data_IF_448480695730
#
_entry.id   IF_448480695730
#
_cell.length_a   1.000
_cell.length_b   1.000
_cell.length_c   1.000
_cell.angle_alpha   90.00
_cell.angle_beta   90.00
_cell.angle_gamma   90.00
#
_symmetry.space_group_name_H-M   'P 1'
#
loop_
_entity.id
_entity.type
_entity.pdbx_description
1 polymer ?
#
# COMPACT_ATOMS: atom_id res chain seq x y z
N UNK A 1 -0.95 -19.66 -9.45
CA UNK A 1 -1.99 -19.33 -10.00
C UNK A 1 -3.24 -18.43 -9.83
N UNK A 2 -3.06 -17.53 -10.13
CA UNK A 2 -4.19 -16.61 -9.51
C UNK A 2 -5.69 -17.17 -10.41
N UNK A 3 -6.27 -16.62 -10.28
CA UNK A 3 -8.07 -17.14 -10.84
C UNK A 3 -8.37 -16.03 -11.60
N UNK A 4 -8.39 -16.60 -12.72
CA UNK A 4 -8.95 -15.60 -14.32
C UNK A 4 -10.99 -15.29 -13.75
N UNK A 5 -10.83 -13.84 -13.87
CA UNK A 5 -12.57 -13.87 -13.74
C UNK A 5 -13.00 -13.34 -15.05
N UNK A 6 -13.84 -14.08 -15.33
CA UNK A 6 -14.89 -14.20 -16.27
C UNK A 6 -15.25 -12.25 -16.41
N UNK A 7 -15.15 -11.72 -17.51
CA UNK A 7 -15.73 -10.15 -18.15
C UNK A 7 -17.06 -10.21 -18.70
N UNK A 8 -18.35 -9.60 -17.73
CA UNK A 8 -19.51 -9.19 -18.55
C UNK A 8 -18.94 -7.97 -19.43
N UNK A 9 -19.74 -8.00 -20.29
CA UNK A 9 -19.52 -6.84 -22.05
C UNK A 9 -20.44 -5.66 -21.34
N UNK A 10 -19.77 -5.07 -21.17
CA UNK A 10 -20.65 -3.64 -21.11
C UNK A 10 -20.07 -2.50 -21.90
N UNK A 11 -20.86 -2.29 -22.94
CA UNK A 11 -20.26 -1.65 -24.25
C UNK A 11 -20.56 0.21 -23.96
N UNK A 12 -19.11 0.68 -23.34
CA UNK A 12 -19.30 2.14 -23.84
C UNK A 12 -17.49 2.22 -24.00
N UNK A 13 -17.23 2.61 -25.25
CA UNK A 13 -15.82 2.62 -25.70
C UNK A 13 -14.63 3.99 -25.02
N UNK A 14 -14.27 3.26 -23.83
CA UNK A 14 -13.20 4.28 -22.91
C UNK A 14 -11.76 3.98 -23.75
N UNK A 15 -11.84 4.69 -24.12
CA UNK A 15 -10.15 4.47 -25.45
C UNK A 15 -9.07 4.86 -24.44
N UNK A 16 -8.90 4.31 -22.89
CA UNK A 16 -7.51 4.45 -22.94
C UNK A 16 -6.95 2.31 -23.35
N UNK A 17 -5.62 2.61 -23.83
CA UNK A 17 -5.12 0.98 -23.96
C UNK A 17 -4.56 0.62 -22.81
N UNK A 18 -4.46 1.41 -21.97
CA UNK A 18 -3.51 0.73 -20.69
C UNK A 18 -4.63 1.44 -19.17
N UNK A 19 -3.96 0.62 -18.10
CA UNK A 19 -5.08 0.52 -17.25
C UNK A 19 -3.87 0.77 -15.55
N UNK A 20 -4.56 2.06 -15.24
CA UNK A 20 -3.68 2.03 -13.92
C UNK A 20 -3.91 1.68 -12.62
N UNK A 21 -3.05 0.83 -11.99
CA UNK A 21 -3.43 -0.01 -10.72
C UNK A 21 -2.23 0.60 -9.51
N UNK A 22 -2.85 0.91 -8.09
CA UNK A 22 -2.40 0.92 -6.95
C UNK A 22 -1.31 -0.15 -6.98
N UNK A 23 -0.06 -0.32 -6.44
CA UNK A 23 0.61 -0.83 -5.84
C UNK A 23 0.55 -1.32 -4.27
N UNK A 24 -0.05 -1.73 -4.06
CA UNK A 24 -0.78 -2.23 -2.51
C UNK A 24 0.33 -2.90 -1.74
N UNK A 25 0.16 -3.00 -0.43
CA UNK A 25 1.09 -2.77 0.53
C UNK A 25 1.21 -4.40 1.01
N UNK A 26 1.82 -5.43 1.59
CA UNK A 26 1.93 -6.79 1.50
C UNK A 26 0.35 -7.43 2.35
N UNK A 27 0.05 -6.23 3.40
CA UNK A 27 -1.10 -6.65 4.50
C UNK A 27 -2.40 -6.44 3.06
N UNK A 28 -2.67 -6.05 2.42
CA UNK A 28 -3.70 -5.37 1.54
C UNK A 28 -3.66 -5.89 0.04
N UNK A 29 -2.48 -6.78 -0.11
CA UNK A 29 -2.49 -7.31 -1.10
C UNK A 29 -2.30 -9.03 -0.63
N UNK A 30 -1.73 -9.56 0.12
CA UNK A 30 -1.99 -10.90 0.62
C UNK A 30 -2.90 -11.56 1.42
N UNK A 31 -3.16 -12.88 0.76
CA UNK A 31 -4.29 -13.68 1.54
C UNK A 31 -4.81 -13.78 2.87
N UNK A 32 -5.72 -14.49 3.08
CA UNK A 32 -5.78 -14.45 4.69
C UNK A 32 -5.16 -15.40 5.62
N UNK A 33 -4.26 -15.43 6.52
CA UNK A 33 -3.91 -16.48 7.24
C UNK A 33 -5.16 -16.45 8.19
N UNK A 34 -5.08 -17.96 8.58
CA UNK A 34 -5.75 -18.43 9.68
C UNK A 34 -5.07 -19.20 10.84
N UNK A 35 -5.90 -18.98 11.49
CA UNK A 35 -5.39 -19.89 13.29
C UNK A 35 -6.74 -20.40 13.36
N UNK A 36 -6.34 -21.73 14.37
CA UNK A 36 -7.04 -22.18 14.49
C UNK A 36 -7.59 -22.37 16.26
N UNK A 37 -8.88 -22.52 16.36
CA UNK A 37 -9.54 -21.80 17.95
C UNK A 37 -10.41 -23.10 17.99
N UNK A 38 -11.11 -23.48 19.37
CA UNK A 38 -11.52 -23.86 19.69
C UNK A 38 -12.96 -23.28 20.20
N UNK A 39 -14.29 -23.94 19.44
CA UNK A 39 -15.36 -23.25 19.80
C UNK A 39 -16.53 -24.03 20.37
N UNK A 40 -17.27 -23.43 21.33
CA UNK A 40 -18.15 -24.64 21.52
C UNK A 40 -19.48 -23.87 21.77
N UNK A 41 -20.69 -24.53 21.67
CA UNK A 41 -22.27 -24.12 21.56
C UNK A 41 -22.70 -23.62 22.81
N UNK A 42 -22.83 -22.78 23.34
CA UNK A 42 -23.80 -22.07 24.52
C UNK A 42 -24.84 -22.72 24.22
N UNK A 43 -25.10 -23.77 25.88
CA UNK A 43 -26.63 -24.37 25.60
C UNK A 43 -27.65 -23.37 26.41
N UNK A 44 -27.45 -22.64 26.66
CA UNK A 44 -28.58 -21.56 27.22
C UNK A 44 -27.98 -20.34 26.93
N UNK A 45 -28.80 -19.70 26.00
CA UNK A 45 -28.32 -17.95 25.33
C UNK A 45 -28.40 -17.41 26.86
N UNK A 46 -28.96 -17.90 27.49
CA UNK A 46 -29.11 -16.47 28.76
C UNK A 46 -27.92 -16.13 29.65
N UNK A 47 -27.00 -17.26 29.39
CA UNK A 47 -25.47 -17.65 30.03
C UNK A 47 -24.20 -16.99 29.13
N UNK A 48 -24.68 -16.20 28.03
CA UNK A 48 -23.49 -15.75 26.94
C UNK A 48 -22.75 -14.46 27.35
N UNK A 49 -23.41 -13.90 28.29
CA UNK A 49 -22.59 -12.39 28.98
C UNK A 49 -21.77 -12.86 29.99
N UNK A 50 -22.18 -14.12 31.10
CA UNK A 50 -21.41 -14.40 31.89
C UNK A 50 -20.21 -15.04 31.23
N UNK A 51 -20.60 -15.83 30.08
CA UNK A 51 -19.20 -16.98 29.25
C UNK A 51 -18.77 -16.02 28.70
N UNK A 52 -18.79 -14.67 28.16
CA UNK A 52 -17.71 -13.74 27.35
C UNK A 52 -17.07 -13.22 28.47
N UNK A 53 -17.40 -12.81 29.42
CA UNK A 53 -16.74 -12.08 30.36
C UNK A 53 -15.67 -13.17 31.19
N UNK A 54 -16.45 -14.31 31.52
CA UNK A 54 -15.03 -15.66 32.24
C UNK A 54 -14.15 -15.56 30.90
N UNK A 55 -14.89 -16.31 29.92
CA UNK A 55 -13.80 -16.81 28.39
C UNK A 55 -12.81 -15.61 28.58
N UNK A 56 -12.88 -14.20 28.81
CA UNK A 56 -12.00 -13.12 28.43
C UNK A 56 -11.07 -13.26 29.67
N UNK A 57 -11.37 -13.75 30.61
CA UNK A 57 -10.83 -13.36 32.19
C UNK A 57 -9.68 -14.69 32.22
N UNK A 58 -10.02 -15.89 31.41
CA UNK A 58 -9.34 -16.80 31.43
C UNK A 58 -8.25 -17.02 30.07
N UNK A 59 -9.06 -16.86 28.61
CA UNK A 59 -8.44 -16.95 27.57
C UNK A 59 -8.89 -15.73 27.03
N UNK A 60 -7.89 -14.54 27.17
CA UNK A 60 -7.96 -13.40 26.33
C UNK A 60 -7.55 -13.48 24.83
N UNK A 61 -8.08 -13.16 23.86
CA UNK A 61 -8.34 -13.13 22.86
C UNK A 61 -6.84 -11.49 22.27
N UNK A 62 -5.88 -11.35 22.65
CA UNK A 62 -5.00 -10.79 22.09
C UNK A 62 -4.50 -10.57 20.90
N UNK A 63 -4.66 -9.63 20.60
CA UNK A 63 -4.47 -8.82 18.75
C UNK A 63 -5.22 -9.57 17.76
N UNK A 64 -6.87 -10.28 18.39
CA UNK A 64 -7.65 -10.49 17.26
C UNK A 64 -9.37 -9.46 17.95
N UNK A 65 -9.10 -8.41 18.30
CA UNK A 65 -10.43 -7.68 18.74
C UNK A 65 -11.10 -7.39 17.56
N UNK A 66 -10.45 -7.87 16.15
CA UNK A 66 -11.61 -7.52 15.17
C UNK A 66 -12.54 -9.57 15.02
N UNK A 67 -12.09 -10.18 15.93
CA UNK A 67 -13.24 -11.45 16.11
C UNK A 67 -14.01 -11.10 16.74
N UNK A 68 -15.48 -11.26 15.96
CA UNK A 68 -16.50 -11.76 17.09
C UNK A 68 -16.33 -12.65 18.07
N UNK A 69 -16.42 -12.41 19.23
CA UNK A 69 -16.00 -14.18 20.25
C UNK A 69 -17.44 -15.02 20.12
N UNK A 70 -18.43 -14.53 19.87
CA UNK A 70 -19.85 -15.66 19.87
C UNK A 70 -20.54 -15.11 18.41
N UNK A 71 -20.77 -15.99 17.94
CA UNK A 71 -21.83 -16.18 16.18
C UNK A 71 -23.00 -16.71 16.64
N UNK A 72 -24.19 -16.68 15.61
CA UNK A 72 -25.19 -17.63 15.54
C UNK A 72 -24.88 -18.91 14.98
N UNK A 73 -25.08 -20.06 15.64
CA UNK A 73 -24.99 -21.76 14.69
C UNK A 73 -25.28 -21.35 13.38
N UNK A 74 -24.69 -21.92 12.96
CA UNK A 74 -24.70 -22.16 11.48
C UNK A 74 -25.34 -23.07 11.35
N UNK A 75 -26.45 -24.28 11.66
CA UNK A 75 -27.45 -25.23 11.70
C UNK A 75 -28.69 -24.39 12.32
N UNK A 76 -29.24 -24.22 11.49
CA UNK A 76 -30.69 -23.66 12.02
C UNK A 76 -31.21 -24.81 12.89
N UNK A 77 -31.32 -25.96 12.53
CA UNK A 77 -32.27 -26.64 13.89
C UNK A 77 -31.03 -27.27 14.65
N UNK A 78 -29.99 -26.98 14.80
CA UNK A 78 -29.25 -27.28 16.16
C UNK A 78 -29.98 -26.72 17.67
N UNK A 79 -30.42 -27.30 18.76
CA UNK A 79 -31.27 -26.97 20.23
C UNK A 79 -30.20 -25.89 20.44
N UNK A 80 -28.69 -25.42 20.54
CA UNK A 80 -28.20 -24.70 20.72
C UNK A 80 -27.74 -23.29 19.20
N UNK A 81 -28.57 -22.17 19.59
CA UNK A 81 -28.49 -20.64 18.72
C UNK A 81 -27.19 -19.94 18.45
N UNK A 82 -26.49 -20.28 19.54
CA UNK A 82 -25.17 -19.50 19.52
C UNK A 82 -24.13 -20.39 19.79
N UNK A 83 -22.92 -19.93 19.22
CA UNK A 83 -21.59 -20.62 19.19
C UNK A 83 -20.42 -19.74 19.86
N UNK A 84 -19.66 -20.09 20.44
CA UNK A 84 -18.35 -19.13 21.19
C UNK A 84 -17.30 -19.75 21.20
N UNK A 85 -16.04 -18.85 20.54
CA UNK A 85 -14.93 -19.07 20.90
C UNK A 85 -14.29 -19.45 22.69
N UNK A 86 -13.73 -20.39 22.60
CA UNK A 86 -13.01 -20.65 24.24
C UNK A 86 -11.93 -19.76 24.25
N UNK A 87 -10.71 -20.62 23.46
CA UNK A 87 -9.69 -20.58 23.11
C UNK A 87 -8.80 -20.42 21.75
N UNK A 88 -7.85 -20.08 21.66
CA UNK A 88 -6.65 -20.70 20.95
C UNK A 88 -6.00 -21.79 20.71
N UNK A 89 -6.41 -22.94 19.61
CA UNK A 89 -5.49 -24.00 19.86
C UNK A 89 -4.01 -24.04 20.22
N UNK A 90 -3.40 -22.93 19.77
CA UNK A 90 -1.87 -22.57 20.44
C UNK A 90 -1.75 -22.61 22.01
N UNK A 91 -3.00 -22.04 22.63
CA UNK A 91 -2.61 -22.13 23.76
C UNK A 91 -2.89 -23.01 24.71
N UNK A 92 -2.85 -24.09 24.15
CA UNK A 92 -2.99 -25.33 24.84
C UNK A 92 -1.45 -26.13 24.94
N UNK A 93 -0.73 -25.42 24.70
CA UNK A 93 0.92 -25.60 24.27
C UNK A 93 0.87 -27.44 24.50
N UNK A 94 0.06 -28.26 24.13
CA UNK A 94 -0.04 -29.88 23.98
C UNK A 94 0.67 -29.91 22.26
N UNK A 95 2.07 -30.55 22.45
CA UNK A 95 2.22 -31.17 21.38
C UNK A 95 1.50 -32.37 20.81
N UNK A 96 0.30 -31.89 20.22
CA UNK A 96 -0.44 -32.73 19.85
C UNK A 96 -0.72 -32.76 18.12
N UNK A 97 -0.27 -34.24 17.47
CA UNK A 97 -0.28 -34.35 16.19
C UNK A 97 -1.19 -34.16 15.74
N UNK A 98 -0.70 -33.04 13.95
CA UNK A 98 -1.82 -33.45 12.84
C UNK A 98 -3.05 -34.47 13.09
N UNK A 99 -4.22 -34.63 13.83
CA UNK A 99 -5.13 -35.82 13.66
C UNK A 99 -5.48 -36.28 15.53
N UNK A 100 -5.05 -35.42 16.29
CA UNK A 100 -5.35 -35.27 17.35
C UNK A 100 -6.98 -35.51 17.99
N UNK A 101 -7.42 -36.49 18.97
CA UNK A 101 -8.93 -36.13 19.12
C UNK A 101 -9.46 -34.59 20.00
N UNK A 102 -10.41 -34.07 19.53
CA UNK A 102 -10.88 -32.72 20.75
C UNK A 102 -10.52 -32.63 21.38
N UNK A 103 -10.29 -32.35 22.59
CA UNK A 103 -10.37 -32.18 24.13
C UNK A 103 -11.86 -32.12 24.28
N UNK A 104 -11.90 -32.20 25.25
CA UNK A 104 -13.33 -32.11 25.98
C UNK A 104 -13.16 -31.10 26.48
N UNK A 105 -14.97 -30.01 26.75
CA UNK A 105 -14.44 -29.36 27.29
C UNK A 105 -14.22 -28.38 28.50
N UNK A 106 -14.02 -30.06 29.63
CA UNK A 106 -13.32 -29.84 30.77
C UNK A 106 -11.40 -30.03 30.87
N UNK A 107 -11.41 -30.42 29.82
CA UNK A 107 -10.04 -30.58 29.54
C UNK A 107 -9.23 -29.24 28.79
N UNK A 108 -10.23 -28.60 28.26
CA UNK A 108 -9.80 -27.29 27.77
C UNK A 108 -10.06 -26.17 28.63
N UNK A 109 -10.23 -26.19 29.89
CA UNK A 109 -10.52 -24.97 30.34
C UNK A 109 -10.07 -25.21 31.97
N UNK A 110 -9.08 -26.55 32.39
CA UNK A 110 -8.29 -26.56 33.23
C UNK A 110 -8.67 -26.64 34.66
N UNK A 111 -9.85 -26.68 34.95
CA UNK A 111 -10.71 -26.72 36.08
C UNK A 111 -12.49 -27.38 36.16
N UNK A 112 -12.25 -27.16 37.71
CA UNK A 112 -13.85 -28.02 38.29
C UNK A 112 -14.90 -28.25 37.13
N UNK A 113 -15.79 -28.67 37.29
CA UNK A 113 -16.82 -29.10 36.47
C UNK A 113 -18.48 -27.92 36.80
N UNK A 114 -17.93 -27.30 37.73
CA UNK A 114 -18.63 -25.77 37.86
C UNK A 114 -18.34 -24.51 36.81
N UNK A 115 -17.63 -24.71 35.93
CA UNK A 115 -16.57 -23.89 35.31
C UNK A 115 -17.20 -24.40 33.98
N UNK A 116 -17.73 -25.61 33.14
CA UNK A 116 -17.98 -26.06 32.20
C UNK A 116 -19.24 -25.56 31.79
N UNK A 117 -19.87 -25.08 33.05
CA UNK A 117 -21.55 -25.14 33.28
C UNK A 117 -21.71 -24.10 31.75
N UNK A 118 -22.94 -24.79 31.01
CA UNK A 118 -23.30 -24.01 29.46
C UNK A 118 -22.86 -23.85 28.70
N UNK A 119 -21.95 -24.37 28.29
CA UNK A 119 -20.80 -25.28 27.33
C UNK A 119 -21.33 -26.40 26.94
N UNK A 120 -21.57 -26.71 25.42
CA UNK A 120 -21.67 -28.09 24.99
C UNK A 120 -20.15 -29.06 24.67
N UNK A 121 -20.18 -29.61 23.82
CA UNK A 121 -19.14 -30.13 23.00
C UNK A 121 -18.00 -28.70 22.56
N UNK A 122 -16.76 -29.32 22.21
CA UNK A 122 -16.08 -28.39 21.78
C UNK A 122 -16.04 -29.01 20.02
N UNK A 123 -15.58 -27.74 19.10
CA UNK A 123 -14.99 -28.23 17.66
C UNK A 123 -14.14 -27.08 17.35
N UNK A 124 -12.97 -27.98 16.49
CA UNK A 124 -12.00 -26.85 15.90
C UNK A 124 -12.84 -26.01 14.58
N UNK A 125 -11.94 -24.99 15.12
CA UNK A 125 -12.55 -23.68 13.74
C UNK A 125 -11.26 -23.02 13.77
N UNK A 126 -11.02 -22.08 12.26
CA UNK A 126 -10.72 -21.53 11.51
C UNK A 126 -11.24 -19.98 12.01
N UNK A 127 -10.13 -19.16 12.55
CA UNK A 127 -10.30 -17.76 12.31
C UNK A 127 -9.39 -17.08 11.57
N UNK A 128 -9.66 -15.81 11.29
CA UNK A 128 -8.70 -14.57 10.75
C UNK A 128 -7.55 -14.45 11.93
N UNK A 129 -6.13 -14.70 11.34
CA UNK A 129 -5.37 -14.27 12.40
C UNK A 129 -5.28 -12.53 12.34
N UNK A 130 -5.25 -11.95 11.64
CA UNK A 130 -5.26 -10.24 11.43
C UNK A 130 -6.61 -9.63 10.52
N UNK A 131 -6.93 -8.51 10.81
CA UNK A 131 -8.30 -7.71 10.90
C UNK A 131 -8.03 -7.90 8.87
N UNK A 132 -9.44 -8.26 8.44
CA UNK A 132 -9.14 -7.65 6.70
C UNK A 132 -9.32 -6.58 6.93
N UNK A 133 -8.21 -5.50 5.63
CA UNK A 133 -8.26 -5.01 5.47
C UNK A 133 -9.16 -4.30 3.95
N UNK A 134 -9.41 -5.50 3.05
CA UNK A 134 -10.27 -5.27 2.08
C UNK A 134 -11.62 -5.96 1.65
N UNK A 135 -12.64 -5.38 1.53
CA UNK A 135 -13.63 -5.83 0.99
C UNK A 135 -13.29 -7.88 0.63
N UNK A 136 -12.60 -7.91 -0.48
CA UNK A 136 -12.46 -9.35 -0.41
C UNK A 136 -11.75 -9.97 0.56
N UNK A 137 -11.31 -9.89 1.23
CA UNK A 137 -10.25 -10.07 2.42
C UNK A 137 -11.47 -10.14 3.60
N UNK A 138 -12.72 -9.43 3.75
CA UNK A 138 -13.25 -9.42 4.87
C UNK A 138 -14.72 -10.25 4.48
N UNK A 139 -15.13 -10.81 2.76
CA UNK A 139 -15.65 -11.58 2.47
C UNK A 139 -15.17 -13.37 2.93
N UNK A 140 -14.00 -13.07 2.25
CA UNK A 140 -13.43 -14.96 2.72
C UNK A 140 -13.59 -14.46 4.41
N UNK A 141 -12.84 -14.33 4.96
CA UNK A 141 -12.70 -14.05 6.43
C UNK A 141 -14.05 -14.53 7.34
N UNK A 142 -15.03 -13.46 6.88
CA UNK A 142 -16.63 -14.12 7.16
C UNK A 142 -17.43 -15.57 6.92
N UNK A 143 -16.72 -16.01 5.74
CA UNK A 143 -16.86 -17.03 5.56
C UNK A 143 -16.67 -18.28 6.74
N UNK A 144 -15.63 -18.17 7.42
CA UNK A 144 -14.98 -18.99 8.24
C UNK A 144 -15.66 -18.32 9.68
N UNK A 145 -15.08 -17.29 10.07
CA UNK A 145 -15.94 -16.70 11.59
C UNK A 145 -16.24 -15.25 11.48
N UNK A 146 -17.27 -14.38 11.96
CA UNK A 146 -17.43 -13.48 12.15
C UNK A 146 -16.36 -12.55 12.06
N UNK A 147 -16.16 -11.37 11.79
CA UNK A 147 -15.09 -10.33 11.55
C UNK A 147 -15.57 -8.70 11.83
N UNK A 148 -15.07 -8.17 12.43
CA UNK A 148 -15.72 -6.27 11.80
C UNK A 148 -14.70 -6.10 10.58
N UNK A 149 -15.50 -5.05 10.50
CA UNK A 149 -14.20 -4.39 9.02
C UNK A 149 -14.89 -3.15 8.78
N UNK A 150 -14.06 -2.32 8.68
CA UNK A 150 -14.32 -1.02 8.30
C UNK A 150 -13.54 -0.85 6.95
N UNK A 151 -13.87 -0.57 6.10
CA UNK A 151 -13.77 -0.35 4.93
C UNK A 151 -12.99 0.79 4.76
N UNK A 152 -11.71 0.85 4.17
CA UNK A 152 -11.07 1.72 3.55
C UNK A 152 -11.95 2.43 2.39
N UNK A 153 -12.37 3.43 1.92
CA UNK A 153 -12.66 3.59 0.39
C UNK A 153 -11.87 3.99 -0.51
N UNK A 154 -11.01 4.42 0.09
CA UNK A 154 -9.82 4.79 -1.16
C UNK A 154 -8.92 3.81 -1.65
N UNK A 155 -8.89 2.54 -1.20
CA UNK A 155 -8.34 1.13 -1.32
C UNK A 155 -9.78 0.45 -1.86
N UNK A 156 -10.70 0.98 -1.52
CA UNK A 156 -11.64 0.04 -2.13
C UNK A 156 -11.85 0.47 -3.67
N UNK A 157 -12.10 1.89 -3.53
CA UNK A 157 -11.98 2.24 -5.31
C UNK A 157 -10.89 2.41 -6.07
N UNK A 158 -9.91 2.30 -5.69
CA UNK A 158 -8.74 1.92 -6.19
C UNK A 158 -8.64 0.32 -6.66
N UNK A 159 -9.35 -0.75 -6.10
CA UNK A 159 -9.53 -1.79 -6.26
C UNK A 159 -10.29 -2.33 -7.66
N UNK A 160 -11.06 -1.23 -7.66
CA UNK A 160 -11.95 -0.83 -8.60
C UNK A 160 -11.72 -0.31 -10.61
N UNK A 161 -9.98 -0.14 -9.81
CA UNK A 161 -10.11 1.15 -11.24
C UNK A 161 -10.58 2.56 -11.11
N UNK A 162 -11.67 2.72 -10.12
CA UNK A 162 -11.86 3.79 -10.35
C UNK A 162 -11.68 4.94 -9.57
N UNK A 163 -10.01 4.99 -9.15
CA UNK A 163 -9.38 5.73 -8.57
C UNK A 163 -9.00 7.33 -8.88
N UNK A 164 -9.12 6.87 -10.99
CA UNK A 164 -8.56 8.68 -11.44
C UNK A 164 -9.87 8.39 -12.19
N UNK A 165 -10.43 10.13 -12.85
CA UNK A 165 -11.09 10.48 -13.70
C UNK A 165 -10.30 10.07 -15.40
N UNK A 166 -11.29 10.02 -16.09
CA UNK A 166 -10.89 10.29 -17.73
C UNK A 166 -9.77 11.86 -17.69
N UNK A 167 -10.07 12.69 -17.31
CA UNK A 167 -9.41 13.71 -17.35
C UNK A 167 -8.18 13.42 -16.77
N UNK A 168 -7.89 12.98 -15.40
CA UNK A 168 -6.57 12.73 -14.70
C UNK A 168 -6.02 11.44 -15.32
N UNK A 169 -6.50 10.40 -15.76
CA UNK A 169 -5.89 9.58 -16.98
C UNK A 169 -4.99 10.26 -18.46
N UNK A 170 -5.78 11.51 -19.03
CA UNK A 170 -5.35 11.92 -20.06
C UNK A 170 -4.34 12.80 -19.68
N UNK A 171 -4.21 13.47 -18.63
CA UNK A 171 -3.16 13.71 -18.01
C UNK A 171 -1.81 13.18 -17.57
N UNK A 172 -2.36 12.17 -17.22
CA UNK A 172 -1.47 11.18 -16.92
C UNK A 172 -0.69 10.48 -18.04
N UNK A 173 -1.50 10.30 -19.06
CA UNK A 173 -1.21 9.80 -20.52
C UNK A 173 0.32 11.13 -21.08
N UNK A 174 -0.20 12.55 -20.96
CA UNK A 174 0.34 13.68 -21.30
C UNK A 174 1.78 13.74 -20.74
N UNK A 175 1.93 13.31 -19.54
CA UNK A 175 3.07 13.07 -18.45
C UNK A 175 3.92 12.45 -18.84
N UNK A 176 3.22 10.74 -19.08
CA UNK A 176 4.11 9.82 -19.51
C UNK A 176 4.53 9.99 -20.91
N UNK A 177 4.24 10.63 -21.76
CA UNK A 177 4.59 10.68 -23.42
C UNK A 177 5.73 11.90 -22.77
N UNK A 178 5.77 12.49 -22.57
CA UNK A 178 7.39 13.40 -22.20
C UNK A 178 8.14 12.69 -21.48
N UNK A 179 8.10 11.70 -20.53
CA UNK A 179 8.45 10.91 -19.76
C UNK A 179 9.47 9.98 -20.86
N UNK A 180 8.61 9.61 -21.79
CA UNK A 180 8.55 8.19 -22.84
C UNK A 180 10.01 9.14 -24.20
N UNK A 181 9.38 10.59 -24.12
CA UNK A 181 10.28 11.27 -25.23
C UNK A 181 11.70 11.41 -24.74
N UNK A 182 12.13 12.08 -23.45
CA UNK A 182 12.96 12.22 -22.70
C UNK A 182 14.27 10.73 -22.62
N UNK A 183 12.91 9.57 -22.24
CA UNK A 183 14.03 8.25 -21.95
C UNK A 183 14.63 8.14 -23.79
N UNK A 184 14.15 8.60 -25.07
CA UNK A 184 14.17 8.64 -26.48
C UNK A 184 15.56 9.15 -26.73
N UNK A 185 15.45 10.33 -26.15
CA UNK A 185 16.35 11.24 -26.39
C UNK A 185 17.76 10.84 -25.46
N UNK A 186 17.45 10.25 -24.22
CA UNK A 186 18.90 9.75 -23.43
C UNK A 186 19.47 8.28 -24.22
N UNK A 187 18.56 7.46 -24.78
CA UNK A 187 19.27 6.41 -25.49
C UNK A 187 19.83 6.82 -26.81
N UNK A 188 19.10 8.01 -27.37
CA UNK A 188 20.17 8.04 -28.58
C UNK A 188 21.75 8.91 -28.28
N UNK A 189 22.19 9.70 -26.58
CA UNK A 189 23.17 10.07 -26.03
C UNK A 189 23.70 8.62 -25.49
N UNK A 190 23.55 7.27 -25.60
CA UNK A 190 24.01 5.86 -25.28
C UNK A 190 23.69 5.53 -24.08
N UNK A 191 22.33 6.32 -23.57
CA UNK A 191 22.29 5.99 -22.42
C UNK A 191 21.17 4.69 -22.05
N UNK A 192 20.85 4.76 -20.60
CA UNK A 192 19.32 3.62 -20.73
C UNK A 192 18.47 4.30 -20.91
N UNK A 193 17.66 3.54 -21.76
CA UNK A 193 16.11 4.22 -22.47
C UNK A 193 15.24 4.30 -21.33
N UNK A 194 15.55 4.95 -19.98
CA UNK A 194 14.52 5.48 -19.11
C UNK A 194 14.25 6.81 -18.74
N UNK A 195 12.82 7.37 -18.82
CA UNK A 195 12.96 8.81 -18.76
C UNK A 195 12.17 8.85 -17.22
N UNK A 196 11.74 10.28 -16.66
CA UNK A 196 11.44 10.69 -15.68
C UNK A 196 10.91 12.08 -15.75
N UNK A 197 9.95 12.39 -15.43
CA UNK A 197 9.15 13.93 -14.91
C UNK A 197 8.52 13.61 -13.77
N UNK A 198 8.75 15.06 -12.96
CA UNK A 198 8.28 15.69 -12.11
C UNK A 198 7.11 17.13 -12.17
N UNK A 199 5.81 16.61 -11.64
CA UNK A 199 4.96 17.71 -11.38
C UNK A 199 4.15 18.59 -10.42
N UNK A 200 4.26 19.12 -10.54
CA UNK A 200 3.67 20.40 -9.20
C UNK A 200 1.77 19.66 -9.53
N UNK A 201 1.00 19.05 -8.24
CA UNK A 201 -0.13 18.50 -9.12
C UNK A 201 -1.02 19.36 -8.55
N UNK A 202 -0.98 20.46 -7.64
CA UNK A 202 -1.65 21.74 -7.49
C UNK A 202 -2.10 22.65 -8.38
N UNK A 203 -0.96 22.85 -9.16
CA UNK A 203 -0.73 24.02 -10.81
C UNK A 203 -0.74 23.27 -11.94
N UNK A 204 -1.34 21.68 -11.92
CA UNK A 204 -0.70 21.27 -13.24
C UNK A 204 0.76 20.96 -14.20
N UNK A 205 1.58 21.46 -13.30
CA UNK A 205 2.78 22.47 -13.66
C UNK A 205 4.16 21.40 -14.03
N UNK A 206 4.12 20.62 -15.17
CA UNK A 206 5.62 20.08 -15.00
C UNK A 206 6.99 20.87 -14.61
N UNK A 207 7.68 20.28 -13.44
CA UNK A 207 8.66 21.06 -12.87
C UNK A 207 10.48 20.33 -13.48
N UNK A 208 10.48 19.41 -13.45
CA UNK A 208 11.42 18.58 -14.18
C UNK A 208 11.55 17.54 -15.19
N UNK A 209 12.37 17.08 -16.06
CA UNK A 209 12.08 16.18 -17.32
C UNK A 209 13.26 15.57 -16.93
N UNK A 210 13.46 14.37 -17.08
CA UNK A 210 15.07 13.82 -17.05
C UNK A 210 15.33 12.16 -17.69
N UNK A 211 15.90 12.31 -18.22
CA UNK A 211 16.45 10.96 -18.41
C UNK A 211 18.01 10.32 -17.74
N UNK A 212 18.18 9.06 -18.19
CA UNK A 212 19.06 8.55 -17.56
C UNK A 212 20.27 9.06 -18.15
N UNK A 213 21.38 9.18 -17.00
CA UNK A 213 22.87 10.23 -17.02
C UNK A 213 23.80 9.36 -16.67
N UNK A 214 23.77 7.86 -16.83
CA UNK A 214 24.80 7.09 -15.98
C UNK A 214 26.20 7.08 -16.53
N UNK A 215 26.53 7.23 -17.52
CA UNK A 215 27.60 6.76 -18.44
C UNK A 215 28.88 7.86 -18.24
N UNK A 216 28.12 8.75 -17.42
CA UNK A 216 29.58 9.68 -17.45
C UNK A 216 28.66 11.49 -16.58
N UNK A 217 29.13 11.60 -15.79
CA UNK A 217 29.96 11.52 -14.31
C UNK A 217 29.98 10.48 -13.41
N UNK A 218 28.71 10.09 -13.13
CA UNK A 218 28.36 9.21 -11.75
C UNK A 218 27.44 7.75 -12.69
N UNK A 219 27.47 6.26 -12.02
CA UNK A 219 26.57 5.90 -12.82
C UNK A 219 25.21 5.98 -11.50
N UNK A 220 25.12 6.13 -10.57
CA UNK A 220 24.18 6.49 -9.84
C UNK A 220 23.19 7.54 -10.47
N UNK A 221 22.92 8.49 -11.87
CA UNK A 221 22.73 9.34 -12.46
C UNK A 221 21.13 8.35 -13.13
N UNK A 222 20.51 7.60 -12.14
CA UNK A 222 19.44 7.58 -13.09
C UNK A 222 18.06 8.67 -13.48
N UNK A 223 17.59 8.23 -14.04
CA UNK A 223 17.07 9.71 -14.29
C UNK A 223 15.46 10.14 -13.02
N UNK A 224 15.61 9.42 -12.71
CA UNK A 224 14.62 9.81 -11.07
C UNK A 224 15.39 10.34 -10.26
N UNK A 225 17.21 10.40 -9.95
CA UNK A 225 17.76 10.88 -9.47
C UNK A 225 18.19 12.36 -10.12
N UNK A 226 18.48 12.07 -11.13
CA UNK A 226 18.56 13.38 -12.07
C UNK A 226 17.09 14.16 -11.89
N UNK A 227 16.28 14.06 -11.94
CA UNK A 227 14.81 14.49 -11.23
C UNK A 227 14.98 15.17 -10.48
N UNK A 228 15.48 14.57 -9.45
CA UNK A 228 15.58 15.19 -7.67
C UNK A 228 16.50 16.33 -8.00
N UNK A 229 17.58 16.42 -8.91
CA UNK A 229 18.31 17.29 -8.74
C UNK A 229 18.51 18.03 -9.34
N UNK A 230 17.41 18.01 -10.12
CA UNK A 230 16.79 19.53 -11.29
C UNK A 230 15.54 20.09 -10.68
N UNK A 231 15.01 19.91 -9.84
CA UNK A 231 14.15 20.31 -8.46
C UNK A 231 14.87 20.99 -8.01
N UNK A 232 15.84 20.13 -6.81
CA UNK A 232 17.05 20.65 -6.05
C UNK A 232 17.61 22.26 -6.92
N UNK A 233 18.06 22.02 -7.52
CA UNK A 233 18.61 23.03 -8.94
C UNK A 233 17.57 24.54 -8.76
N UNK A 234 16.41 24.32 -9.12
CA UNK A 234 15.43 24.86 -8.94
C UNK A 234 15.15 25.55 -7.85
N UNK A 235 15.21 25.12 -6.55
CA UNK A 235 15.29 25.92 -4.98
C UNK A 235 16.54 26.05 -4.80
N UNK A 236 17.64 26.42 -5.29
CA UNK A 236 18.90 26.89 -5.30
C UNK A 236 20.15 26.22 -4.60
N UNK A 237 19.64 24.44 -4.63
CA UNK A 237 20.56 23.63 -4.47
C UNK A 237 21.23 23.12 -5.65
N UNK A 238 21.03 21.39 -5.74
CA UNK A 238 21.86 20.91 -6.95
C UNK A 238 22.99 20.46 -6.93
N UNK A 239 23.42 19.30 -7.17
CA UNK A 239 24.88 18.66 -7.20
C UNK A 239 25.42 18.83 -8.65
N UNK A 240 24.70 18.26 -9.08
CA UNK A 240 25.35 17.99 -11.03
C UNK A 240 24.47 18.71 -11.83
N UNK A 241 25.91 18.91 -13.32
CA UNK A 241 25.29 19.73 -14.38
C UNK A 241 24.59 19.38 -15.26
N UNK A 242 23.65 19.14 -15.84
CA UNK A 242 22.78 18.61 -16.60
C UNK A 242 23.10 19.15 -18.01
N UNK A 243 23.69 20.59 -18.46
CA UNK A 243 24.00 21.07 -19.70
C UNK A 243 24.38 20.37 -20.79
N UNK A 244 25.14 18.92 -20.60
CA UNK A 244 25.76 18.01 -21.89
C UNK A 244 24.22 17.39 -22.58
N UNK A 245 23.02 17.59 -21.61
CA UNK A 245 21.75 16.47 -21.82
C UNK A 245 20.81 17.59 -22.06
N UNK A 246 20.41 18.18 -22.56
CA UNK A 246 19.33 18.75 -23.51
C UNK A 246 17.76 18.91 -23.17
N UNK A 247 17.36 17.17 -23.19
CA UNK A 247 16.48 16.65 -22.65
C UNK A 247 16.32 17.26 -21.32
N UNK A 248 17.24 17.15 -20.46
CA UNK A 248 16.86 17.15 -19.38
C UNK A 248 17.22 18.60 -18.37
N UNK A 249 15.80 19.08 -17.69
CA UNK A 249 15.50 20.17 -17.57
C UNK A 249 14.57 20.58 -16.61
N UNK A 250 14.86 21.64 -15.63
CA UNK A 250 14.16 21.95 -14.77
C UNK A 250 13.17 23.52 -15.25
N UNK A 251 11.97 23.32 -15.25
CA UNK A 251 11.05 24.18 -15.62
C UNK A 251 10.78 25.08 -14.84
N UNK A 252 11.48 26.68 -14.43
CA UNK A 252 10.94 27.60 -13.48
C UNK A 252 9.45 28.02 -13.82
N UNK A 253 9.21 27.63 -12.21
CA UNK A 253 7.68 28.18 -12.04
C UNK A 253 7.43 29.28 -11.26
N UNK A 254 6.43 30.04 -11.62
CA UNK A 254 6.29 31.33 -10.67
C UNK A 254 5.90 31.43 -9.84
N UNK A 255 7.12 31.65 -8.59
CA UNK A 255 7.56 31.13 -7.21
C UNK A 255 5.80 32.10 -6.06
N UNK A 256 5.14 32.87 -7.20
CA UNK A 256 3.75 33.49 -6.55
C UNK A 256 2.87 33.14 -5.82
N UNK A 257 3.15 31.37 -6.33
CA UNK A 257 1.57 30.75 -5.95
C UNK A 257 1.98 30.20 -4.91
N UNK A 258 3.01 29.94 -3.86
CA UNK A 258 3.16 29.51 -3.03
C UNK A 258 3.54 30.10 -1.65
N UNK A 259 3.80 31.53 -1.83
CA UNK A 259 3.61 32.80 -1.20
C UNK A 259 1.97 33.13 -0.03
N UNK A 260 1.03 31.97 -0.55
CA UNK A 260 -0.38 32.33 -0.24
C UNK A 260 -0.70 31.57 0.54
N UNK A 261 0.13 30.76 1.38
CA UNK A 261 -1.21 29.46 2.26
C UNK A 261 0.24 29.12 3.66
N UNK A 262 0.94 30.11 3.53
CA UNK A 262 1.66 30.14 5.32
C UNK A 262 0.23 31.24 6.51
N UNK A 263 -0.03 30.51 6.82
CA UNK A 263 -0.62 31.39 7.83
C UNK A 263 -0.91 30.50 9.63
N UNK A 264 -0.05 29.66 9.69
CA UNK A 264 0.23 28.86 10.76
C UNK A 264 1.20 28.55 11.36
N UNK A 265 2.32 29.61 11.95
CA UNK A 265 2.70 28.87 13.46
C UNK A 265 3.60 29.77 14.23
N UNK A 266 3.47 30.24 15.06
CA UNK A 266 4.52 31.24 16.47
C UNK A 266 5.89 31.24 16.49
N UNK A 267 6.29 32.38 16.44
CA UNK A 267 7.55 33.25 16.42
C UNK A 267 8.82 32.32 17.66
N UNK A 268 9.42 31.71 17.42
CA UNK A 268 10.58 31.25 18.71
C UNK A 268 11.69 31.97 18.07
N UNK A 269 12.32 32.68 18.56
CA UNK A 269 13.59 33.17 18.25
C UNK A 269 14.96 32.17 18.90
N UNK A 270 16.36 31.90 17.67
CA UNK A 270 17.20 32.73 18.76
C UNK A 270 18.10 31.70 17.97
N UNK A 271 18.96 32.34 17.38
CA UNK A 271 20.48 32.73 16.65
C UNK A 271 21.01 31.35 16.90
N UNK A 272 21.53 30.46 15.64
CA UNK A 272 22.44 30.42 15.45
C UNK A 272 22.92 29.08 14.04
N UNK A 273 22.61 29.34 12.58
CA UNK A 273 23.43 28.76 11.40
C UNK A 273 22.50 29.00 10.51
N UNK A 274 23.66 29.63 9.62
CA UNK A 274 23.29 29.71 8.20
C UNK A 274 22.07 29.99 7.57
N UNK A 275 21.71 31.33 6.52
CA UNK A 275 21.01 31.59 5.49
C UNK A 275 20.13 30.51 4.81
N UNK A 276 18.71 30.39 5.65
CA UNK A 276 17.86 30.13 4.96
C UNK A 276 17.36 31.58 4.10
N UNK A 277 17.26 31.24 2.64
CA UNK A 277 16.29 31.73 1.64
C UNK A 277 15.12 31.52 1.91
N UNK A 278 14.54 32.08 2.38
CA UNK A 278 12.92 32.04 2.86
C UNK A 278 12.17 32.07 1.33
N UNK A 279 12.66 31.12 0.61
CA UNK A 279 12.12 31.37 -0.62
C UNK A 279 10.67 29.91 -0.62
N UNK A 280 9.45 30.38 -0.79
CA UNK A 280 8.47 29.62 0.10
C UNK A 280 7.99 27.88 -0.91
N UNK A 281 8.75 27.71 -1.32
CA UNK A 281 8.89 26.60 -2.08
C UNK A 281 9.67 25.00 -0.94
N UNK A 282 8.30 24.00 -1.40
CA UNK A 282 8.77 22.92 -0.27
C UNK A 282 9.83 22.63 -0.58
N UNK A 283 10.21 21.71 0.40
CA UNK A 283 11.70 20.70 0.76
C UNK A 283 11.31 19.61 -0.46
N UNK A 284 12.76 19.83 -1.31
CA UNK A 284 13.13 19.18 -3.06
C UNK A 284 11.28 18.70 -3.87
N UNK A 285 11.51 17.16 -3.40
CA UNK A 285 9.91 16.88 -4.27
C UNK A 285 8.80 17.10 -2.88
N UNK A 286 8.66 17.63 -2.00
CA UNK A 286 7.75 17.35 -1.34
C UNK A 286 6.27 17.93 -1.50
N UNK A 287 5.10 16.60 -1.73
CA UNK A 287 3.84 17.09 -2.44
C UNK A 287 4.17 17.10 -3.78
N UNK A 288 5.04 16.89 -4.39
CA UNK A 288 4.92 16.47 -5.69
C UNK A 288 4.66 15.28 -6.47
N UNK A 289 4.28 15.28 -7.65
CA UNK A 289 4.06 13.60 -8.34
C UNK A 289 4.91 13.50 -9.70
N UNK A 290 5.59 11.94 -9.33
CA UNK A 290 6.83 11.55 -10.14
C UNK A 290 5.92 10.58 -11.19
N UNK A 291 6.27 10.34 -12.85
CA UNK A 291 6.42 9.99 -13.57
C UNK A 291 7.53 9.60 -14.33
N UNK A 292 7.59 7.81 -14.27
CA UNK A 292 8.83 7.38 -14.63
C UNK A 292 8.39 6.03 -15.76
N UNK A 293 8.89 6.20 -16.95
CA UNK A 293 8.57 4.89 -17.55
C UNK A 293 9.07 3.42 -17.24
N UNK A 294 9.89 3.20 -16.30
CA UNK A 294 10.49 2.34 -15.94
C UNK A 294 10.49 2.10 -14.32
N UNK A 295 10.22 0.97 -13.64
CA UNK A 295 10.28 1.01 -11.66
C UNK A 295 11.52 1.35 -11.51
N UNK A 296 11.27 2.40 -10.45
CA UNK A 296 12.55 2.77 -9.52
C UNK A 296 13.26 1.46 -8.99
N UNK A 297 14.30 1.39 -9.27
CA UNK A 297 15.23 0.58 -8.28
C UNK A 297 15.60 0.90 -6.73
N UNK A 298 15.73 -0.02 -6.09
CA UNK A 298 15.97 0.25 -4.20
C UNK A 298 16.66 1.93 -3.96
N UNK A 299 18.34 2.03 -4.63
CA UNK A 299 18.29 3.42 -4.45
C UNK A 299 17.03 4.88 -4.91
N UNK A 300 16.77 4.79 -5.85
CA UNK A 300 15.56 5.63 -6.68
C UNK A 300 14.47 5.63 -5.52
N UNK A 301 14.33 4.08 -5.27
CA UNK A 301 13.13 4.43 -4.46
C UNK A 301 13.43 4.99 -2.64
N UNK A 302 14.40 4.70 -2.15
CA UNK A 302 14.83 5.56 -1.37
C UNK A 302 15.06 6.95 -1.27
N UNK A 303 15.41 7.15 -2.14
CA UNK A 303 15.50 8.70 -2.69
C UNK A 303 14.59 9.72 -2.52
N UNK A 304 13.34 8.39 -3.45
CA UNK A 304 12.06 9.37 -3.25
C UNK A 304 11.52 9.86 -1.69
N UNK A 305 11.40 8.56 -1.24
CA UNK A 305 11.38 8.40 0.72
C UNK A 305 12.06 9.86 1.13
N UNK A 306 13.67 9.77 0.79
CA UNK A 306 13.78 10.91 1.15
C UNK A 306 13.56 12.07 0.47
N UNK A 307 13.31 12.63 -0.27
CA UNK A 307 12.90 13.67 -1.02
C UNK A 307 11.32 13.53 -0.76
N UNK A 308 10.41 13.11 -0.09
CA UNK A 308 9.13 13.77 0.54
C UNK A 308 8.04 13.77 -0.76
N UNK A 309 8.37 12.63 -2.20
CA UNK A 309 7.46 12.55 -2.94
C UNK A 309 6.09 12.53 -2.75
N UNK A 310 4.78 12.59 -3.09
CA UNK A 310 3.50 12.30 -2.78
C UNK A 310 3.16 11.33 -3.36
N UNK A 311 3.42 10.88 -4.66
CA UNK A 311 2.73 10.10 -5.60
C UNK A 311 4.16 9.62 -7.11
N UNK A 312 4.03 8.07 -7.03
CA UNK A 312 4.60 7.65 -7.79
C UNK A 312 3.96 6.78 -8.99
N UNK A 313 4.16 7.10 -10.58
CA UNK A 313 3.42 7.01 -11.36
C UNK A 313 4.38 5.95 -12.63
N UNK A 314 4.55 4.60 -12.45
CA UNK A 314 5.56 3.62 -13.38
C UNK A 314 4.70 3.13 -14.49
N UNK A 315 5.55 2.77 -15.69
CA UNK A 315 5.07 2.19 -16.90
C UNK A 315 4.97 1.13 -17.00
N UNK A 316 6.60 -0.13 -17.01
CA UNK A 316 6.82 -1.21 -17.10
C UNK A 316 7.36 -1.42 -15.17
N UNK A 317 7.36 -2.55 -15.27
CA UNK A 317 7.76 -3.22 -13.93
C UNK A 317 9.59 -3.08 -14.20
N UNK A 318 10.25 -3.10 -13.56
CA UNK A 318 11.69 -3.93 -13.70
C UNK A 318 12.73 -4.88 -12.23
N UNK A 319 13.48 -5.42 -13.21
CA UNK A 319 13.54 -6.47 -12.44
C UNK A 319 14.52 -6.47 -11.23
N UNK A 320 14.86 -5.34 -10.97
CA UNK A 320 15.51 -4.59 -9.62
C UNK A 320 14.61 -3.51 -8.93
N UNK A 321 13.41 -3.72 -9.57
CA UNK A 321 12.50 -2.43 -8.84
C UNK A 321 11.59 -2.89 -7.40
N UNK A 322 11.38 -1.39 -6.60
CA UNK A 322 11.88 -1.42 -5.66
C UNK A 322 10.15 -1.21 -4.82
N UNK A 323 9.22 -0.92 -5.83
CA UNK A 323 8.05 -0.20 -5.58
C UNK A 323 7.02 -1.42 -5.84
N UNK A 324 7.54 -2.35 -6.47
CA UNK A 324 6.34 -3.65 -6.06
C UNK A 324 6.96 -4.96 -6.89
N UNK A 325 8.12 -4.64 -7.43
CA UNK A 325 8.48 -6.15 -7.68
C UNK A 325 9.35 -6.76 -6.75
N UNK A 326 10.28 -6.47 -6.06
CA UNK A 326 11.34 -6.83 -5.33
C UNK A 326 11.02 -6.74 -3.92
N UNK A 327 10.19 -5.35 -3.94
CA UNK A 327 10.29 -4.95 -2.67
C UNK A 327 9.51 -3.51 -2.87
N UNK A 328 8.30 -3.08 -1.69
CA UNK A 328 7.52 -2.44 -1.39
C UNK A 328 7.83 -1.66 -0.43
N UNK A 329 9.53 -0.55 -0.76
CA UNK A 329 9.85 0.58 0.27
C UNK A 329 8.70 1.38 0.39
N UNK A 330 7.83 2.03 -0.45
CA UNK A 330 6.79 2.78 -0.13
C UNK A 330 5.89 2.63 0.89
N UNK A 331 5.56 1.13 1.35
CA UNK A 331 4.41 0.71 2.07
C UNK A 331 5.55 0.47 3.66
N UNK A 332 6.49 0.86 3.97
CA UNK A 332 7.35 -0.03 4.71
C UNK A 332 7.03 1.16 6.70
N UNK A 333 6.23 0.54 7.43
CA UNK A 333 5.76 1.35 8.35
C UNK A 333 7.13 1.61 8.90
N UNK A 334 8.33 1.43 9.26
CA UNK A 334 9.75 1.47 9.85
C UNK A 334 10.62 2.83 9.66
N UNK A 335 9.85 3.38 8.18
CA UNK A 335 10.59 4.23 7.16
C UNK A 335 9.74 5.72 7.59
N UNK A 336 10.16 6.66 7.66
CA UNK A 336 9.80 7.91 7.98
C UNK A 336 8.89 8.86 6.93
N UNK A 337 8.99 8.28 6.01
CA UNK A 337 7.70 8.99 4.69
C UNK A 337 7.35 7.65 4.35
N UNK A 338 6.04 7.91 3.50
CA UNK A 338 5.16 6.88 2.61
C UNK A 338 4.52 8.01 1.34
N UNK A 339 4.51 6.85 0.49
CA UNK A 339 3.52 7.64 -0.93
C UNK A 339 3.10 6.60 -1.61
N UNK A 340 1.85 7.18 -2.36
CA UNK A 340 1.62 6.03 -2.98
C UNK A 340 1.99 5.89 -4.33
N UNK A 341 1.88 4.98 -4.87
CA UNK A 341 2.94 4.13 -5.84
C UNK A 341 1.48 3.21 -6.87
N UNK A 342 1.56 3.81 -8.16
CA UNK A 342 0.54 3.53 -9.19
C UNK A 342 1.19 2.42 -10.61
N UNK A 343 1.32 1.37 -11.23
CA UNK A 343 1.93 1.37 -12.08
C UNK A 343 1.09 0.97 -13.53
N UNK A 344 1.48 0.18 -14.36
CA UNK A 344 0.64 0.18 -15.98
C UNK A 344 0.52 1.48 -16.75
N UNK A 345 1.28 2.88 -16.22
CA UNK A 345 0.58 4.17 -16.67
C UNK A 345 0.89 4.11 -18.87
N UNK A 346 0.86 3.87 -19.73
CA UNK A 346 1.14 3.74 -21.12
C UNK A 346 2.47 2.44 -20.88
N UNK A 347 2.03 1.19 -20.07
CA UNK A 347 3.00 0.21 -20.03
C UNK A 347 3.10 -0.37 -21.73
N UNK A 348 2.28 -0.62 -22.78
CA UNK A 348 2.71 -1.05 -23.87
C UNK A 348 4.61 -0.13 -24.21
N UNK A 349 3.65 1.34 -24.37
CA UNK A 349 4.85 2.30 -24.54
C UNK A 349 6.32 2.71 -24.00
N UNK A 350 6.04 1.97 -22.68
CA UNK A 350 7.01 2.28 -22.23
C UNK A 350 8.00 0.54 -22.18
N UNK A 351 7.23 -0.57 -22.56
CA UNK A 351 8.27 -1.80 -22.63
C UNK A 351 8.26 -2.02 -23.78
N UNK A 352 8.33 -1.05 -24.89
CA UNK A 352 9.07 -0.60 -26.26
C UNK A 352 10.11 -0.02 -25.84
N UNK A 353 10.33 0.72 -25.01
CA UNK A 353 11.97 1.17 -25.16
C UNK A 353 12.65 0.61 -24.38
N UNK A 354 12.56 -0.71 -23.58
CA UNK A 354 13.46 -1.52 -23.19
C UNK A 354 13.58 -2.74 -24.49
N UNK A 355 12.92 -2.29 -25.66
CA UNK A 355 13.33 -4.04 -26.53
C UNK A 355 14.31 -3.37 -27.45
N UNK A 356 14.06 -2.13 -27.59
CA UNK A 356 14.96 -1.24 -28.80
C UNK A 356 16.82 -1.01 -27.82
#
# INVERSE_FOLDING_TARGET
MEPQRKRRKTEESDTFLWEVLPVLSEELSQGIEFLQAYAAPIINKKDTSHLVKKLTAMYPLEGLQHIKRVRACRDKHSPHPLEIIVCLASDLNSKEEEGGTIPSITALLHNSESDCTGLGEPFLVKIPAFPPLTRPQFEEASRHWPTSFHEDKQVTVALKGELFSKDEKAKMQKYMEQAIEAARAGKEEGMASVGALVVDPDTDAVLAVAHDCRNSPNPLLHAVMVCIDLIAHGQGGGAYNYKKYPACHFVPTDASHYLANDNSLPSVDCSSLEQTTESGLPYICTGYDLYVTREPCVMCAMALVHSRIRRVFFGVISTDGALGTKYKIHTKKDLNHRFEVFKGVMEQDCQKLSQL
#
